data_IF_724040751632
#
_entry.id   IF_724040751632
#
_cell.length_a   1.000
_cell.length_b   1.000
_cell.length_c   1.000
_cell.angle_alpha   90.00
_cell.angle_beta   90.00
_cell.angle_gamma   90.00
#
_symmetry.space_group_name_H-M   'P 1'
#
loop_
_entity.id
_entity.type
_entity.pdbx_description
1 polymer ?
#
# COMPACT_ATOMS: atom_id res chain seq x y z
N UNK A 1 52.22 -30.15 -26.83
CA UNK A 1 51.27 -30.04 -25.90
C UNK A 1 51.12 -27.80 -25.58
N UNK A 2 49.80 -27.49 -25.99
CA UNK A 2 49.73 -25.91 -25.37
C UNK A 2 49.09 -26.17 -24.25
N UNK A 3 50.11 -25.56 -23.02
CA UNK A 3 49.25 -25.32 -22.02
C UNK A 3 48.56 -23.64 -22.32
N UNK A 4 47.13 -23.85 -21.84
CA UNK A 4 46.57 -22.89 -21.73
C UNK A 4 47.14 -22.25 -20.62
N UNK A 5 47.42 -21.13 -21.29
CA UNK A 5 47.25 -19.79 -19.84
C UNK A 5 46.11 -19.42 -19.59
N UNK A 6 45.62 -20.17 -17.98
CA UNK A 6 44.42 -19.73 -17.17
C UNK A 6 44.58 -18.25 -16.58
N UNK A 7 44.39 -17.08 -17.63
CA UNK A 7 44.17 -15.60 -16.98
C UNK A 7 43.56 -16.44 -15.27
N UNK A 8 44.03 -15.86 -14.18
CA UNK A 8 43.70 -15.21 -13.01
C UNK A 8 42.78 -14.47 -13.24
N UNK A 9 42.06 -14.37 -13.03
CA UNK A 9 39.78 -13.68 -12.74
C UNK A 9 40.03 -12.69 -11.77
N UNK A 10 39.54 -11.50 -12.09
CA UNK A 10 39.53 -10.68 -11.08
C UNK A 10 38.91 -10.81 -9.62
N UNK A 11 39.53 -9.95 -8.45
CA UNK A 11 38.98 -10.30 -7.54
C UNK A 11 37.43 -10.31 -7.63
N UNK A 12 36.41 -11.08 -6.93
CA UNK A 12 35.20 -10.95 -6.67
C UNK A 12 34.46 -11.61 -8.02
N UNK A 13 34.98 -11.90 -9.03
CA UNK A 13 34.80 -12.34 -10.43
C UNK A 13 33.63 -13.95 -10.01
N UNK A 14 33.89 -15.04 -9.54
CA UNK A 14 32.84 -15.70 -8.88
C UNK A 14 32.06 -15.23 -7.99
N UNK A 15 32.01 -14.05 -7.31
CA UNK A 15 31.22 -13.98 -6.41
C UNK A 15 29.86 -13.02 -6.88
N UNK A 16 30.10 -12.36 -8.38
CA UNK A 16 29.35 -11.55 -9.32
C UNK A 16 28.48 -12.63 -9.70
N UNK A 17 28.82 -13.34 -10.26
CA UNK A 17 28.32 -14.79 -11.18
C UNK A 17 27.21 -15.57 -10.63
N UNK A 18 28.15 -15.69 -9.24
CA UNK A 18 27.15 -16.49 -8.09
C UNK A 18 25.76 -15.61 -7.91
N UNK A 19 26.06 -14.39 -7.56
CA UNK A 19 24.78 -13.32 -7.00
C UNK A 19 23.99 -12.61 -8.22
N UNK A 20 24.92 -13.19 -9.59
CA UNK A 20 23.85 -12.80 -10.83
C UNK A 20 22.68 -14.05 -11.00
N UNK A 21 23.29 -15.32 -10.85
CA UNK A 21 23.06 -16.61 -11.06
C UNK A 21 21.61 -16.69 -9.80
N UNK A 22 21.84 -16.41 -8.36
CA UNK A 22 21.22 -15.85 -7.55
C UNK A 22 19.51 -15.41 -7.77
N UNK A 23 20.08 -14.00 -8.39
CA UNK A 23 18.90 -12.71 -8.83
C UNK A 23 18.16 -13.60 -9.90
N UNK A 24 18.76 -14.22 -11.03
CA UNK A 24 17.94 -14.48 -11.95
C UNK A 24 17.26 -16.10 -11.47
N UNK A 25 17.31 -17.08 -11.03
CA UNK A 25 16.88 -17.98 -10.16
C UNK A 25 15.33 -17.76 -9.40
N UNK A 26 15.84 -16.46 -8.63
CA UNK A 26 15.03 -16.02 -8.16
C UNK A 26 13.51 -15.51 -8.90
N UNK A 27 13.95 -14.50 -9.84
CA UNK A 27 13.32 -13.47 -10.90
C UNK A 27 12.20 -15.00 -11.34
N UNK A 28 12.81 -16.21 -11.77
CA UNK A 28 12.55 -16.93 -12.02
C UNK A 28 10.93 -18.10 -11.83
N UNK A 29 11.38 -17.86 -10.52
CA UNK A 29 11.01 -18.97 -9.22
C UNK A 29 9.12 -17.69 -9.19
N UNK A 30 9.64 -16.41 -8.78
CA UNK A 30 8.80 -15.54 -8.24
C UNK A 30 7.81 -15.20 -9.58
N UNK A 31 8.10 -15.26 -10.94
CA UNK A 31 7.04 -15.32 -11.95
C UNK A 31 6.43 -16.89 -11.97
N UNK A 32 7.20 -18.09 -11.58
CA UNK A 32 6.70 -19.63 -11.54
C UNK A 32 5.33 -19.27 -10.57
N UNK A 33 5.78 -18.80 -8.71
CA UNK A 33 4.92 -18.53 -8.35
C UNK A 33 3.74 -17.76 -8.30
N UNK A 34 3.81 -16.28 -9.48
CA UNK A 34 3.10 -15.50 -9.77
C UNK A 34 1.85 -15.83 -10.64
N UNK A 35 2.71 -17.12 -11.65
CA UNK A 35 2.01 -17.88 -12.54
C UNK A 35 1.25 -19.09 -12.49
N UNK A 36 1.52 -19.54 -10.81
CA UNK A 36 0.30 -20.46 -10.10
C UNK A 36 -0.91 -20.10 -9.49
N UNK A 37 -0.59 -18.20 -9.52
CA UNK A 37 -1.52 -18.09 -9.02
C UNK A 37 -2.39 -17.42 -9.93
N UNK A 38 -3.41 -17.45 -9.85
CA UNK A 38 -4.64 -16.84 -10.38
C UNK A 38 -4.47 -15.59 -10.57
N UNK A 39 -4.46 -14.40 -11.73
CA UNK A 39 -4.65 -12.91 -11.40
C UNK A 39 -6.46 -12.62 -11.52
N UNK A 40 -6.49 -11.90 -10.99
CA UNK A 40 -7.80 -10.86 -11.13
C UNK A 40 -7.16 -9.63 -10.83
N UNK A 41 -7.58 -8.88 -12.29
CA UNK A 41 -7.10 -7.46 -12.49
C UNK A 41 -5.83 -7.28 -12.56
N UNK A 42 -5.16 -8.12 -12.80
CA UNK A 42 -3.69 -7.98 -12.27
C UNK A 42 -2.91 -8.10 -10.79
N UNK A 43 -3.81 -8.31 -10.28
CA UNK A 43 -3.31 -8.86 -8.88
C UNK A 43 -3.43 -10.27 -8.52
N UNK A 44 -2.51 -10.95 -7.55
CA UNK A 44 -2.42 -12.44 -7.47
C UNK A 44 -3.63 -12.46 -6.29
N UNK A 45 -5.21 -13.69 -6.85
CA UNK A 45 -5.77 -13.62 -6.44
C UNK A 45 -5.84 -14.80 -5.06
N UNK A 46 -4.63 -15.34 -5.03
CA UNK A 46 -4.26 -16.06 -3.65
C UNK A 46 -2.58 -15.71 -2.68
N UNK A 47 -2.39 -14.57 -2.83
CA UNK A 47 -1.33 -13.99 -2.53
C UNK A 47 -0.61 -14.40 -0.91
N UNK A 48 -1.65 -15.08 -0.33
CA UNK A 48 -0.82 -15.70 1.19
C UNK A 48 -0.78 -17.00 0.84
N UNK A 49 -0.72 -18.00 -0.36
CA UNK A 49 -0.18 -18.96 -0.59
C UNK A 49 1.39 -18.57 -1.10
N UNK A 50 1.40 -17.28 -2.27
CA UNK A 50 2.57 -16.95 -3.28
C UNK A 50 3.32 -16.39 -1.70
N UNK A 51 3.21 -15.82 -0.55
CA UNK A 51 3.95 -15.30 0.46
C UNK A 51 4.10 -16.31 0.68
N UNK A 52 3.43 -17.61 1.64
CA UNK A 52 3.86 -18.73 1.77
C UNK A 52 4.94 -19.88 0.60
N UNK A 53 5.17 -19.89 -0.27
CA UNK A 53 5.29 -20.16 -1.19
C UNK A 53 6.85 -19.80 -1.36
N UNK A 54 7.09 -18.39 -1.21
CA UNK A 54 7.90 -18.12 -1.67
C UNK A 54 9.25 -17.63 -0.17
N UNK A 55 8.82 -18.03 1.29
CA UNK A 55 9.23 -17.90 2.40
C UNK A 55 9.26 -16.69 3.00
N UNK A 56 8.81 -15.84 2.34
CA UNK A 56 8.23 -14.23 2.35
C UNK A 56 7.61 -13.41 4.01
N UNK A 57 8.83 -12.97 4.71
CA UNK A 57 7.96 -12.37 5.93
C UNK A 57 8.61 -10.97 5.86
N UNK A 58 8.64 -10.29 6.52
CA UNK A 58 8.69 -8.49 6.49
C UNK A 58 9.47 -8.25 8.28
N UNK A 59 10.31 -7.34 7.84
CA UNK A 59 11.12 -6.55 9.08
C UNK A 59 10.58 -5.44 9.03
N UNK A 60 10.82 -4.58 10.23
CA UNK A 60 11.02 -2.86 10.16
C UNK A 60 12.16 -2.84 10.78
N UNK A 61 13.17 -1.80 10.25
CA UNK A 61 14.75 -1.29 10.87
C UNK A 61 14.64 0.23 11.05
N UNK A 62 14.81 0.54 12.63
CA UNK A 62 15.05 1.60 13.22
C UNK A 62 16.20 1.83 12.84
N UNK A 63 16.96 3.08 12.51
CA UNK A 63 17.72 4.04 12.73
C UNK A 63 18.02 4.88 13.43
N UNK A 64 18.83 5.14 14.54
CA UNK A 64 19.03 6.47 15.46
C UNK A 64 20.13 7.61 14.61
N UNK A 65 20.17 8.47 15.71
CA UNK A 65 21.31 9.96 15.28
C UNK A 65 22.92 8.61 15.56
N UNK A 66 23.03 8.05 16.18
CA UNK A 66 24.26 7.73 16.15
C UNK A 66 24.78 6.26 15.23
N UNK A 67 23.75 5.82 14.66
CA UNK A 67 24.10 5.46 13.19
C UNK A 67 23.25 3.66 13.60
N UNK A 68 23.10 3.72 14.74
CA UNK A 68 22.67 2.16 15.34
C UNK A 68 21.52 1.93 14.57
N UNK A 69 21.21 0.39 14.17
CA UNK A 69 20.23 -0.07 13.76
C UNK A 69 19.28 -1.16 14.59
N UNK A 70 18.46 -1.15 14.80
CA UNK A 70 17.21 -1.97 15.65
C UNK A 70 16.51 -2.89 14.36
N UNK A 71 16.62 -4.29 14.60
CA UNK A 71 15.43 -4.80 13.07
C UNK A 71 14.62 -5.74 14.50
N UNK A 72 13.45 -5.46 13.72
CA UNK A 72 12.11 -6.08 14.67
C UNK A 72 11.13 -7.35 13.40
N UNK A 73 11.40 -8.42 13.94
CA UNK A 73 10.65 -9.09 13.28
C UNK A 73 8.99 -8.78 13.16
N UNK A 74 8.44 -8.84 11.92
CA UNK A 74 6.74 -9.01 11.78
C UNK A 74 6.27 -10.16 13.09
N UNK A 75 5.55 -9.62 13.63
CA UNK A 75 4.47 -10.16 14.70
C UNK A 75 3.30 -11.12 14.33
N UNK A 76 2.55 -10.40 13.38
CA UNK A 76 1.59 -10.84 12.59
C UNK A 76 1.28 -10.51 11.52
N UNK A 77 0.12 -11.04 10.42
CA UNK A 77 -0.29 -10.43 9.62
C UNK A 77 -1.40 -10.71 8.97
N UNK A 78 -2.30 -9.64 8.80
CA UNK A 78 -3.85 -9.66 7.92
C UNK A 78 -4.14 -9.77 7.05
N UNK A 79 -4.24 -10.52 6.13
CA UNK A 79 -4.97 -10.49 4.60
C UNK A 79 -6.00 -9.89 4.02
N UNK A 80 -6.32 -8.56 3.47
CA UNK A 80 -7.29 -7.99 3.07
C UNK A 80 -7.80 -8.33 1.77
N UNK A 81 -8.62 -7.66 0.61
CA UNK A 81 -8.92 -8.35 -0.34
C UNK A 81 -7.89 -7.81 -1.51
N UNK A 82 -7.35 -6.70 -1.49
CA UNK A 82 -6.32 -6.19 -2.51
C UNK A 82 -5.19 -6.04 -1.69
N UNK A 83 -4.65 -5.33 0.04
CA UNK A 83 -3.67 -5.34 0.18
C UNK A 83 -3.71 -6.42 1.61
N UNK A 84 -2.60 -6.27 2.22
CA UNK A 84 -1.87 -6.91 3.86
C UNK A 84 -1.68 -5.82 4.69
N UNK A 85 -1.91 -6.05 5.97
CA UNK A 85 -1.42 -5.66 7.30
C UNK A 85 -0.51 -6.17 8.37
N UNK A 86 0.83 -5.75 7.69
CA UNK A 86 2.27 -6.44 8.99
C UNK A 86 2.18 -5.70 10.00
N UNK A 87 1.96 -6.40 11.13
CA UNK A 87 1.86 -6.14 12.74
C UNK A 87 3.24 -5.85 13.21
N UNK A 88 3.84 -5.11 13.31
CA UNK A 88 4.95 -5.38 15.18
C UNK A 88 4.71 -4.21 16.25
N UNK A 89 4.86 -5.62 16.55
CA UNK A 89 4.52 -5.49 18.53
C UNK A 89 5.96 -5.64 19.57
N UNK A 90 6.54 -5.03 20.05
CA UNK A 90 7.31 -5.78 20.90
C UNK A 90 7.43 -5.12 22.35
N UNK A 91 8.02 -5.42 23.51
CA UNK A 91 8.25 -4.72 24.78
C UNK A 91 9.32 -3.74 24.61
N UNK A 92 10.30 -3.79 23.82
CA UNK A 92 11.27 -3.27 23.94
C UNK A 92 11.13 -2.09 22.40
N UNK A 93 11.21 -0.81 22.59
CA UNK A 93 11.56 -0.01 21.42
C UNK A 93 12.83 0.93 21.37
N UNK A 94 12.82 1.20 20.15
CA UNK A 94 14.21 2.01 20.14
C UNK A 94 12.97 3.63 20.73
N UNK A 95 14.15 4.67 21.08
CA UNK A 95 13.56 6.33 21.66
C UNK A 95 13.10 6.62 21.00
N UNK A 96 11.84 7.51 19.87
CA UNK A 96 11.91 7.66 19.54
C UNK A 96 12.53 9.32 18.72
N UNK A 97 12.60 9.61 19.91
CA UNK A 97 13.39 11.11 19.48
C UNK A 97 14.79 10.96 19.56
N UNK A 98 15.52 10.04 19.64
CA UNK A 98 16.71 9.09 18.92
C UNK A 98 16.66 9.15 17.31
N UNK A 99 15.43 8.74 16.74
CA UNK A 99 14.92 7.98 15.42
C UNK A 99 15.17 9.00 14.16
N UNK A 100 16.07 8.81 13.46
CA UNK A 100 16.56 9.45 12.36
C UNK A 100 15.63 8.78 10.72
N UNK A 101 15.76 7.30 10.36
CA UNK A 101 14.75 6.50 9.90
C UNK A 101 14.38 5.53 10.12
N UNK A 102 12.84 5.04 9.51
CA UNK A 102 12.43 4.11 9.60
C UNK A 102 12.28 3.28 8.58
N UNK A 103 12.43 2.06 8.07
CA UNK A 103 12.69 1.37 6.74
C UNK A 103 11.50 -0.29 7.15
N UNK A 104 11.27 -0.39 5.87
CA UNK A 104 10.27 -1.70 5.63
C UNK A 104 11.14 -2.45 4.65
N UNK A 105 11.32 -3.22 5.47
CA UNK A 105 11.84 -4.63 4.54
C UNK A 105 11.34 -6.18 4.21
N UNK A 106 11.15 -6.48 2.93
CA UNK A 106 10.73 -7.91 2.93
C UNK A 106 11.95 -8.53 3.23
N UNK A 107 11.86 -10.07 3.78
CA UNK A 107 13.05 -10.99 4.12
C UNK A 107 12.41 -11.74 3.89
N UNK A 108 13.49 -12.49 2.68
CA UNK A 108 13.34 -14.16 2.53
C UNK A 108 14.74 -14.74 2.46
N UNK A 109 14.53 -15.85 2.62
CA UNK A 109 15.61 -16.65 2.95
C UNK A 109 16.43 -16.80 1.69
N UNK A 110 17.89 -16.45 2.30
CA UNK A 110 18.89 -16.89 0.80
C UNK A 110 18.69 -18.12 0.34
N UNK A 111 18.45 -19.19 0.67
CA UNK A 111 18.13 -20.54 -0.10
C UNK A 111 16.50 -20.75 -0.29
N UNK A 112 16.56 -21.49 -1.12
CA UNK A 112 14.52 -21.69 -1.37
C UNK A 112 14.78 -23.41 -1.32
N UNK A 113 15.67 -23.79 -0.73
CA UNK A 113 15.83 -25.17 -1.33
C UNK A 113 14.88 -25.71 -0.15
N UNK A 114 14.49 -27.15 -0.25
CA UNK A 114 13.49 -27.91 1.11
C UNK A 114 14.52 -28.87 1.47
N UNK A 115 15.81 -28.95 0.85
CA UNK A 115 16.62 -30.17 1.43
C UNK A 115 17.84 -30.05 2.41
N UNK A 116 17.60 -28.60 2.93
CA UNK A 116 18.93 -27.92 3.86
C UNK A 116 18.22 -28.64 5.29
N UNK A 117 18.92 -28.94 5.91
CA UNK A 117 18.47 -28.79 7.47
C UNK A 117 17.94 -27.34 8.52
N UNK A 118 17.62 -27.23 8.78
CA UNK A 118 16.92 -26.34 9.42
C UNK A 118 17.55 -25.72 10.84
N UNK A 119 19.12 -26.55 10.75
CA UNK A 119 19.75 -26.06 11.76
C UNK A 119 20.64 -25.32 12.18
N UNK A 120 21.27 -25.08 10.57
CA UNK A 120 21.42 -23.70 9.93
C UNK A 120 21.22 -22.38 9.97
N UNK A 121 21.27 -21.31 10.59
CA UNK A 121 20.83 -20.04 10.44
C UNK A 121 21.18 -19.37 9.52
N UNK A 122 20.87 -19.83 8.60
CA UNK A 122 21.26 -18.98 6.76
C UNK A 122 21.04 -17.37 6.95
N UNK A 123 21.85 -16.58 6.06
CA UNK A 123 21.45 -15.14 6.57
C UNK A 123 20.11 -14.99 5.72
N UNK A 124 19.57 -14.46 6.24
CA UNK A 124 18.05 -13.54 6.11
C UNK A 124 18.50 -12.20 4.67
N UNK A 125 17.68 -12.51 3.63
CA UNK A 125 17.99 -11.44 2.27
C UNK A 125 17.23 -10.06 2.74
N UNK A 126 17.48 -8.86 2.80
CA UNK A 126 16.49 -8.04 2.91
C UNK A 126 16.28 -7.30 1.27
N UNK A 127 15.07 -6.70 1.16
CA UNK A 127 14.78 -5.84 -0.10
C UNK A 127 14.24 -4.61 0.67
N UNK A 128 14.30 -3.63 0.48
CA UNK A 128 14.16 -2.17 0.89
C UNK A 128 12.88 -2.34 -0.20
N UNK A 129 11.18 -1.91 1.15
CA UNK A 129 9.89 -1.66 0.21
C UNK A 129 9.40 0.07 0.76
N UNK A 130 10.00 0.43 1.70
CA UNK A 130 10.00 1.85 2.10
C UNK A 130 10.77 2.88 2.74
N UNK A 131 11.05 3.40 2.64
CA UNK A 131 11.80 3.94 3.56
C UNK A 131 11.53 5.58 4.14
N UNK A 132 11.55 6.02 5.14
CA UNK A 132 10.67 7.41 5.77
C UNK A 132 11.80 7.97 6.98
N UNK A 133 12.01 9.53 6.60
CA UNK A 133 12.65 10.13 7.22
C UNK A 133 11.88 10.43 8.62
N UNK A 134 12.45 10.55 9.65
CA UNK A 134 12.23 10.76 10.80
C UNK A 134 12.58 11.65 11.74
N UNK A 135 13.59 12.63 10.90
CA UNK A 135 14.35 13.46 11.43
C UNK A 135 13.50 15.21 11.30
N UNK A 136 12.24 15.01 10.60
CA UNK A 136 11.06 16.03 10.67
C UNK A 136 10.49 15.40 11.00
N UNK A 137 10.23 14.56 12.19
CA UNK A 137 9.27 13.33 12.99
C UNK A 137 7.84 14.13 13.01
N UNK A 138 7.93 15.25 13.56
CA UNK A 138 6.31 15.74 13.73
C UNK A 138 5.83 16.69 12.57
N UNK A 139 6.68 17.09 11.42
CA UNK A 139 6.25 17.43 10.16
C UNK A 139 5.83 16.19 8.97
N UNK A 140 6.35 15.69 8.99
CA UNK A 140 6.58 14.03 7.99
C UNK A 140 5.54 13.46 8.08
N UNK A 141 4.47 13.65 9.74
CA UNK A 141 3.52 12.34 10.01
C UNK A 141 2.30 12.95 9.66
N UNK A 142 0.91 12.48 9.39
CA UNK A 142 -0.14 12.83 9.18
C UNK A 142 -0.59 11.99 10.77
N UNK A 143 -1.68 13.00 11.19
CA UNK A 143 -2.30 12.61 12.66
C UNK A 143 -3.79 12.06 11.99
N UNK A 144 -3.87 10.30 12.34
CA UNK A 144 -4.79 9.95 12.13
C UNK A 144 -6.01 10.05 13.20
N UNK A 145 -5.65 9.76 14.50
CA UNK A 145 -6.71 9.40 15.10
C UNK A 145 -6.19 9.00 16.99
N UNK A 146 -6.87 9.27 17.66
CA UNK A 146 -6.28 8.57 18.86
C UNK A 146 -7.70 7.96 19.93
N UNK A 147 -7.04 6.85 20.72
CA UNK A 147 -8.19 6.55 21.61
C UNK A 147 -7.92 6.92 23.57
N UNK A 148 -8.25 6.02 24.10
CA UNK A 148 -7.63 6.25 25.54
C UNK A 148 -5.80 6.21 25.58
N UNK A 149 -4.98 5.01 25.16
CA UNK A 149 -4.23 4.73 25.43
C UNK A 149 -3.26 5.16 24.16
N UNK A 150 -3.31 5.52 23.20
CA UNK A 150 -2.72 5.04 21.91
C UNK A 150 -3.06 6.54 21.04
N UNK A 151 -2.07 6.96 20.44
CA UNK A 151 -2.48 8.07 18.89
C UNK A 151 -1.72 7.43 18.08
N UNK A 152 -2.54 7.49 16.77
CA UNK A 152 -2.16 7.19 15.87
C UNK A 152 -1.49 8.29 14.90
N UNK A 153 -0.27 7.85 13.72
CA UNK A 153 0.39 8.81 12.96
C UNK A 153 0.51 7.63 12.07
N UNK A 154 0.60 8.35 10.86
CA UNK A 154 0.75 8.52 9.53
C UNK A 154 1.58 8.76 8.64
N UNK A 155 3.05 7.48 8.15
CA UNK A 155 4.13 8.01 7.54
C UNK A 155 3.67 7.85 6.06
N UNK A 156 4.07 8.21 5.27
CA UNK A 156 3.70 7.82 4.08
C UNK A 156 4.40 7.50 3.09
N UNK A 157 4.42 6.38 2.52
CA UNK A 157 3.12 5.52 2.23
C UNK A 157 2.98 4.85 2.80
N UNK A 158 1.76 4.74 3.34
CA UNK A 158 1.64 3.02 3.80
C UNK A 158 1.91 2.64 5.57
N UNK A 159 2.96 3.63 6.03
CA UNK A 159 3.31 3.23 7.26
C UNK A 159 2.57 3.92 8.88
N UNK A 160 1.80 3.11 9.36
CA UNK A 160 1.15 3.67 10.51
C UNK A 160 2.11 3.59 12.08
N UNK A 161 2.55 4.56 12.51
CA UNK A 161 2.72 4.46 14.07
C UNK A 161 2.13 4.78 15.21
N UNK A 162 2.07 3.76 16.57
CA UNK A 162 0.95 4.10 17.54
C UNK A 162 1.96 4.86 18.47
N UNK A 163 1.85 5.72 19.08
CA UNK A 163 2.64 6.11 20.47
C UNK A 163 1.33 5.69 21.69
N UNK A 164 2.26 5.43 22.42
CA UNK A 164 1.87 6.02 23.75
C UNK A 164 1.11 7.19 24.57
N UNK A 165 0.20 7.78 24.96
CA UNK A 165 -0.19 9.18 24.90
C UNK A 165 0.49 9.32 26.27
N UNK A 166 1.08 8.77 27.44
CA UNK A 166 1.58 9.16 28.74
C UNK A 166 2.99 9.28 28.44
N UNK A 167 3.68 8.11 27.90
CA UNK A 167 5.37 8.03 27.67
C UNK A 167 5.71 8.97 26.07
N UNK A 168 4.90 8.97 25.47
CA UNK A 168 5.22 9.63 23.98
C UNK A 168 6.37 7.76 23.25
N UNK A 169 6.05 7.05 23.58
CA UNK A 169 7.04 5.88 23.20
C UNK A 169 6.07 5.14 22.17
N UNK A 170 7.20 3.78 21.43
CA UNK A 170 6.21 3.57 20.00
C UNK A 170 5.10 2.44 21.14
N UNK A 171 4.17 2.35 20.67
CA UNK A 171 3.56 1.25 20.79
C UNK A 171 3.25 0.18 20.06
N UNK A 172 3.25 0.21 19.06
CA UNK A 172 3.10 -0.88 17.47
C UNK A 172 3.02 -0.09 16.09
N UNK A 173 3.89 -1.02 15.28
CA UNK A 173 3.54 -0.21 14.10
C UNK A 173 2.92 -1.04 13.18
N UNK A 174 1.99 -0.65 12.12
CA UNK A 174 1.47 -1.59 11.20
C UNK A 174 2.26 -1.06 9.79
N UNK A 175 2.61 -1.67 8.83
CA UNK A 175 2.38 -1.37 7.61
C UNK A 175 1.37 -1.66 6.40
N UNK A 176 0.89 -1.16 6.18
CA UNK A 176 0.14 -1.36 4.63
C UNK A 176 0.29 -1.74 3.12
N UNK A 177 0.45 -2.92 2.91
CA UNK A 177 0.76 -3.52 1.67
C UNK A 177 0.09 -3.70 0.41
N UNK A 178 -0.46 -2.79 -0.58
CA UNK A 178 -0.97 -3.87 -1.55
C UNK A 178 -0.45 -4.66 -2.49
N UNK A 179 -1.66 -5.96 -2.78
CA UNK A 179 -1.02 -6.97 -3.25
C UNK A 179 -0.36 -6.60 -4.95
N UNK A 180 -0.53 -5.70 -5.53
CA UNK A 180 0.22 -5.17 -6.69
C UNK A 180 2.21 -4.99 -6.89
N UNK A 181 2.42 -5.56 -7.45
CA UNK A 181 3.97 -5.89 -7.55
C UNK A 181 4.56 -5.93 -5.72
N UNK A 182 3.94 -6.51 -4.87
CA UNK A 182 4.22 -6.98 -3.73
C UNK A 182 5.24 -7.86 -3.48
N UNK A 183 5.52 -9.13 -4.06
CA UNK A 183 6.37 -10.38 -3.73
C UNK A 183 7.66 -9.44 -4.75
N UNK A 184 7.49 -8.50 -6.00
CA UNK A 184 8.62 -8.18 -6.12
C UNK A 184 9.19 -6.79 -5.54
N UNK A 185 8.76 -6.20 -5.09
CA UNK A 185 9.29 -5.14 -3.88
C UNK A 185 9.97 -6.33 -3.14
N UNK A 186 8.98 -7.01 -2.24
CA UNK A 186 9.79 -7.73 -1.04
C UNK A 186 10.91 -8.39 -1.27
N UNK A 187 10.76 -8.84 -3.01
CA UNK A 187 12.04 -9.95 -2.95
C UNK A 187 13.32 -9.12 -4.07
N UNK A 188 13.17 -8.39 -4.41
CA UNK A 188 13.81 -8.74 -5.92
C UNK A 188 14.69 -7.05 -5.87
N UNK A 189 14.16 -6.74 -4.85
CA UNK A 189 15.59 -5.48 -3.86
C UNK A 189 16.58 -5.82 -3.24
N UNK A 190 17.25 -4.73 -2.79
CA UNK A 190 18.38 -4.86 -1.46
C UNK A 190 18.51 -4.29 -0.88
N UNK A 191 18.73 -4.34 0.42
CA UNK A 191 18.61 -3.88 1.99
C UNK A 191 18.63 -2.35 1.80
N UNK A 192 19.24 -1.76 1.00
CA UNK A 192 19.17 -0.01 0.74
C UNK A 192 18.22 0.89 -0.37
N UNK A 193 18.32 -0.34 -0.84
CA UNK A 193 17.37 0.42 -2.77
C UNK A 193 16.11 -0.78 -2.72
N UNK A 194 15.11 0.30 -2.63
CA UNK A 194 13.74 -0.22 -3.18
C UNK A 194 14.20 -1.11 -4.88
N UNK A 195 13.52 -2.03 -5.17
CA UNK A 195 13.63 -2.69 -6.82
C UNK A 195 12.84 -1.63 -7.61
N UNK A 196 13.48 -1.09 -8.47
CA UNK A 196 13.08 -0.29 -9.73
C UNK A 196 12.29 -1.61 -10.87
N UNK A 197 10.79 -0.87 -11.10
CA UNK A 197 10.14 -1.82 -12.36
C UNK A 197 10.96 -1.30 -13.60
N UNK A 198 11.10 -2.29 -14.49
CA UNK A 198 11.00 -1.54 -16.44
C UNK A 198 10.11 -0.50 -16.16
N UNK A 199 10.79 0.59 -17.24
CA UNK A 199 9.43 2.06 -17.51
C UNK A 199 8.44 1.13 -18.67
N UNK A 200 7.46 1.46 -17.88
CA UNK A 200 5.96 1.44 -18.72
C UNK A 200 6.32 1.66 -20.08
N UNK A 201 5.54 0.93 -21.42
CA UNK A 201 5.80 1.08 -22.64
C UNK A 201 4.29 1.86 -22.90
N UNK A 202 4.10 3.18 -23.27
CA UNK A 202 2.43 3.20 -23.99
C UNK A 202 2.47 2.18 -24.74
N UNK A 203 1.15 1.73 -24.79
CA UNK A 203 0.95 1.50 -26.11
C UNK A 203 -0.12 2.95 -26.88
N UNK A 204 0.10 2.80 -27.99
CA UNK A 204 -1.03 3.96 -28.83
C UNK A 204 -1.98 3.51 -29.50
N UNK A 205 -3.11 3.99 -29.26
CA UNK A 205 -4.64 4.12 -30.16
C UNK A 205 -4.32 5.03 -30.95
N UNK A 206 -4.68 5.10 -32.45
CA UNK A 206 -4.64 6.12 -33.17
C UNK A 206 -6.13 5.77 -33.81
N UNK A 207 -7.16 5.06 -33.30
CA UNK A 207 -8.44 4.97 -33.43
C UNK A 207 -9.37 5.96 -32.64
N UNK A 208 -9.13 5.83 -31.12
CA UNK A 208 -10.03 6.31 -30.75
C UNK A 208 -9.61 7.76 -30.25
N UNK A 209 -9.99 9.02 -30.36
CA UNK A 209 -10.21 10.04 -30.26
C UNK A 209 -9.93 10.79 -28.53
N UNK A 210 -10.36 10.01 -27.48
CA UNK A 210 -10.19 9.87 -26.19
C UNK A 210 -9.72 8.82 -25.44
N UNK A 211 -8.68 8.18 -26.32
CA UNK A 211 -8.03 7.13 -25.60
C UNK A 211 -7.45 7.21 -24.22
N UNK A 212 -7.62 6.47 -23.02
CA UNK A 212 -6.84 6.83 -22.05
C UNK A 212 -8.21 8.30 -21.08
N UNK A 213 -9.00 8.45 -21.74
CA UNK A 213 -9.94 9.30 -20.69
C UNK A 213 -11.37 8.51 -20.54
N UNK A 214 -11.48 6.76 -20.48
CA UNK A 214 -12.54 6.15 -20.24
C UNK A 214 -12.18 4.58 -20.01
N UNK A 215 -12.99 3.80 -20.03
CA UNK A 215 -12.77 2.08 -19.79
C UNK A 215 -12.04 1.70 -18.02
N UNK A 216 -11.93 3.37 -17.41
CA UNK A 216 -11.62 2.76 -16.11
C UNK A 216 -12.12 1.78 -15.34
N UNK A 217 -11.53 1.14 -14.25
CA UNK A 217 -12.44 0.36 -13.25
C UNK A 217 -11.55 0.76 -11.69
N UNK A 218 -12.32 1.46 -10.68
CA UNK A 218 -11.94 1.14 -9.29
C UNK A 218 -12.58 0.12 -8.56
N UNK A 219 -11.59 -0.68 -7.92
CA UNK A 219 -12.29 -1.52 -6.75
C UNK A 219 -11.52 -0.85 -5.68
N UNK A 220 -12.21 -0.57 -4.23
CA UNK A 220 -12.61 -0.50 -3.03
C UNK A 220 -12.61 -0.96 -2.43
N UNK A 221 -10.91 -1.18 -1.25
CA UNK A 221 -11.80 -1.76 -0.38
C UNK A 221 -11.31 -0.78 1.28
N UNK A 222 -12.01 -0.71 2.26
CA UNK A 222 -12.65 0.07 3.23
C UNK A 222 -12.21 -0.85 4.49
N UNK A 223 -11.08 -1.22 5.52
CA UNK A 223 -11.06 -2.18 6.60
C UNK A 223 -10.26 -1.57 7.78
N UNK A 224 -10.57 -2.80 8.75
CA UNK A 224 -9.67 -2.64 10.00
C UNK A 224 -9.49 -3.69 10.63
N UNK A 225 -8.01 -4.69 10.30
CA UNK A 225 -7.89 -5.77 10.70
C UNK A 225 -8.95 -6.89 9.47
N UNK A 226 -9.37 -7.51 10.13
CA UNK A 226 -10.19 -8.49 9.19
C UNK A 226 -12.15 -8.00 9.07
N UNK A 227 -12.10 -6.96 9.39
CA UNK A 227 -13.07 -5.86 9.40
C UNK A 227 -13.63 -5.21 8.35
N UNK A 228 -14.45 -6.00 7.31
CA UNK A 228 -14.55 -4.95 6.22
C UNK A 228 -15.61 -4.02 5.92
N UNK A 229 -15.77 -2.56 6.08
CA UNK A 229 -16.67 -1.52 6.27
C UNK A 229 -17.51 -1.08 5.01
N UNK A 230 -16.53 -1.60 3.62
CA UNK A 230 -16.84 -1.40 2.39
C UNK A 230 -15.74 -2.20 1.22
N UNK A 231 -16.56 -2.84 0.62
CA UNK A 231 -16.16 -3.75 -0.65
C UNK A 231 -16.25 -3.84 -2.04
N UNK A 232 -16.29 -3.00 -2.90
CA UNK A 232 -16.59 -2.57 -4.55
C UNK A 232 -15.74 -2.33 -5.70
N UNK A 233 -16.62 -2.91 -6.52
CA UNK A 233 -15.87 -2.65 -7.86
C UNK A 233 -16.84 -1.88 -8.90
N UNK A 234 -16.45 -0.41 -9.57
CA UNK A 234 -17.21 0.33 -10.13
C UNK A 234 -15.99 0.49 -11.35
N UNK A 235 -17.12 0.30 -12.84
CA UNK A 235 -16.70 -0.18 -14.17
C UNK A 235 -17.11 0.68 -14.85
N UNK A 236 -16.42 0.94 -16.18
CA UNK A 236 -16.98 2.14 -17.08
C UNK A 236 -16.73 3.61 -16.76
N UNK A 237 -15.83 3.75 -15.79
CA UNK A 237 -15.79 5.37 -15.39
C UNK A 237 -15.04 5.86 -16.72
N UNK A 238 -14.79 7.39 -17.11
CA UNK A 238 -14.94 7.86 -18.03
C UNK A 238 -14.94 9.36 -17.57
N UNK A 239 -13.62 10.01 -18.32
CA UNK A 239 -13.75 11.39 -18.07
C UNK A 239 -14.23 12.02 -19.92
N UNK A 240 -14.92 13.43 -19.37
CA UNK A 240 -15.06 13.98 -21.01
C UNK A 240 -13.59 14.99 -20.75
N UNK A 241 -13.33 15.70 -21.94
CA UNK A 241 -12.30 16.80 -22.04
C UNK A 241 -12.49 17.73 -21.44
N UNK A 242 -13.58 18.04 -21.58
CA UNK A 242 -14.60 19.47 -20.45
C UNK A 242 -13.93 19.39 -19.25
N UNK A 243 -13.56 18.34 -18.68
CA UNK A 243 -14.26 18.26 -17.37
C UNK A 243 -12.43 17.52 -16.54
N UNK A 244 -11.57 17.62 -17.48
CA UNK A 244 -9.95 17.97 -16.85
C UNK A 244 -9.63 19.44 -16.60
N UNK A 245 -8.94 19.71 -15.62
CA UNK A 245 -9.15 20.85 -14.57
C UNK A 245 -7.83 20.43 -14.04
N UNK A 246 -6.72 21.68 -14.03
CA UNK A 246 -5.94 21.73 -12.87
C UNK A 246 -4.72 20.38 -13.02
N UNK A 247 -4.45 19.87 -13.98
CA UNK A 247 -3.92 19.12 -14.02
C UNK A 247 -4.66 17.37 -13.74
N UNK A 248 -5.20 17.08 -13.90
CA UNK A 248 -6.13 16.16 -13.47
C UNK A 248 -7.46 15.57 -14.04
N UNK A 249 -7.82 14.54 -14.48
CA UNK A 249 -9.08 14.04 -15.30
C UNK A 249 -10.28 13.88 -13.47
N UNK A 250 -11.22 13.90 -13.95
CA UNK A 250 -12.07 13.82 -12.83
C UNK A 250 -12.89 12.49 -13.11
N UNK A 251 -13.45 11.78 -12.71
CA UNK A 251 -14.07 10.54 -12.88
C UNK A 251 -15.10 10.26 -11.61
N UNK A 252 -16.12 10.44 -11.93
CA UNK A 252 -17.33 10.33 -10.92
C UNK A 252 -17.70 8.72 -10.34
N UNK A 253 -17.43 8.47 -9.60
CA UNK A 253 -17.84 7.13 -9.11
C UNK A 253 -18.74 6.61 -8.89
N UNK A 254 -19.19 7.62 -7.87
CA UNK A 254 -20.92 7.55 -7.45
C UNK A 254 -20.82 9.35 -7.24
N UNK A 255 -22.19 9.27 -7.90
CA UNK A 255 -22.61 10.83 -8.10
C UNK A 255 -23.92 11.27 -7.32
N UNK A 256 -23.30 12.17 -6.43
CA UNK A 256 -24.12 13.08 -5.64
C UNK A 256 -25.57 12.90 -5.88
N UNK A 257 -26.37 13.58 -7.81
CA UNK A 257 -27.61 13.38 -7.95
C UNK A 257 -28.43 11.76 -7.93
N UNK A 258 -27.37 10.68 -7.90
CA UNK A 258 -28.24 9.52 -8.09
C UNK A 258 -27.74 8.54 -6.68
N UNK A 259 -29.03 8.68 -6.12
CA UNK A 259 -29.67 7.98 -5.01
C UNK A 259 -29.09 6.44 -4.88
N UNK A 260 -29.33 5.83 -6.16
CA UNK A 260 -29.37 4.14 -6.84
C UNK A 260 -27.66 3.83 -6.08
N UNK A 261 -26.85 4.78 -6.33
CA UNK A 261 -25.29 4.73 -6.53
C UNK A 261 -25.10 4.72 -4.85
N UNK A 262 -25.26 5.41 -4.04
CA UNK A 262 -25.51 5.69 -2.69
C UNK A 262 -25.06 4.11 -2.19
N UNK A 263 -24.26 4.03 -1.13
CA UNK A 263 -23.98 2.72 -0.51
C UNK A 263 -23.72 2.44 1.02
N UNK A 264 -23.84 2.16 2.12
CA UNK A 264 -23.71 2.04 3.15
C UNK A 264 -22.26 1.43 3.35
N UNK A 265 -22.00 2.02 4.56
CA UNK A 265 -20.70 1.31 5.16
C UNK A 265 -21.29 0.48 6.41
N UNK A 266 -20.39 -0.53 6.42
CA UNK A 266 -21.37 -1.64 7.33
C UNK A 266 -20.87 -1.44 8.45
N UNK A 267 -21.82 -1.25 9.98
CA UNK A 267 -21.09 -1.23 11.15
C UNK A 267 -20.38 -0.34 11.87
N UNK A 268 -19.60 -0.37 12.94
CA UNK A 268 -18.73 0.36 13.54
C UNK A 268 -17.58 0.46 12.89
N UNK A 269 -17.05 2.19 12.54
CA UNK A 269 -15.90 1.85 11.69
C UNK A 269 -15.20 2.79 12.69
N UNK A 270 -13.99 2.22 12.69
CA UNK A 270 -12.69 2.28 13.51
C UNK A 270 -11.63 1.54 13.35
N UNK A 271 -10.27 1.88 13.82
CA UNK A 271 -9.14 1.73 13.61
C UNK A 271 -8.93 0.58 14.89
N UNK A 272 -9.51 -1.05 15.14
CA UNK A 272 -9.11 -2.06 16.27
C UNK A 272 -7.55 -2.20 15.67
N UNK A 273 -7.37 -2.24 17.19
CA UNK A 273 -5.60 -2.47 17.64
C UNK A 273 -5.61 -3.29 18.72
N UNK A 274 -4.64 -4.17 18.63
CA UNK A 274 -4.07 -5.01 19.56
C UNK A 274 -2.75 -5.12 20.10
N UNK A 275 -2.19 -5.13 21.27
CA UNK A 275 -0.77 -5.30 21.80
C UNK A 275 -0.53 -6.54 22.40
N UNK A 276 0.26 -7.10 22.92
CA UNK A 276 0.55 -8.10 24.36
C UNK A 276 -0.52 -7.89 24.98
N UNK A 277 -1.24 -6.54 25.54
CA UNK A 277 -1.18 -6.32 27.12
C UNK A 277 -2.42 -5.38 26.84
N UNK A 278 -2.27 -4.59 25.56
CA UNK A 278 -4.22 -3.92 26.00
C UNK A 278 -4.32 -3.60 24.55
N UNK A 279 -5.87 -3.24 24.25
CA UNK A 279 -6.23 -3.37 23.07
C UNK A 279 -7.26 -1.59 23.31
N UNK A 280 -7.60 -1.73 22.07
CA UNK A 280 -8.44 -1.07 21.72
C UNK A 280 -8.78 -0.49 20.09
N UNK A 281 -10.20 0.78 19.78
CA UNK A 281 -10.31 1.17 18.57
C UNK A 281 -10.18 2.34 18.87
N UNK A 282 -9.71 3.42 17.93
CA UNK A 282 -9.57 4.46 17.58
C UNK A 282 -11.24 4.81 16.57
N UNK A 283 -11.92 5.12 17.10
CA UNK A 283 -13.34 6.17 15.67
C UNK A 283 -12.94 6.70 14.89
N UNK A 284 -13.54 6.54 13.79
CA UNK A 284 -13.41 7.18 12.65
C UNK A 284 -11.92 6.95 11.67
N UNK A 285 -11.56 6.07 11.62
CA UNK A 285 -10.05 5.57 11.35
C UNK A 285 -10.05 4.39 10.93
N UNK A 286 -9.35 4.11 9.25
CA UNK A 286 -9.35 2.50 9.29
C UNK A 286 -8.26 2.18 8.08
N UNK A 287 -8.19 1.66 7.36
CA UNK A 287 -7.20 1.08 6.11
C UNK A 287 -8.16 1.40 4.68
N UNK A 288 -8.13 2.14 3.80
CA UNK A 288 -8.71 2.41 2.47
C UNK A 288 -7.68 1.58 0.98
N UNK A 289 -8.04 0.98 0.51
CA UNK A 289 -7.20 0.37 -0.54
C UNK A 289 -8.09 0.79 -1.88
N UNK A 290 -7.04 1.17 -2.96
CA UNK A 290 -7.52 1.52 -4.76
C UNK A 290 -6.75 0.30 -5.29
N UNK A 291 -7.71 0.17 -5.96
CA UNK A 291 -7.39 -0.33 -7.38
C UNK A 291 -7.70 0.08 -8.43
N UNK A 292 -6.98 0.82 -9.16
CA UNK A 292 -7.54 1.86 -10.57
C UNK A 292 -7.00 0.51 -11.57
N UNK A 293 -7.87 0.26 -12.85
CA UNK A 293 -7.26 -0.39 -13.81
C UNK A 293 -7.72 0.80 -14.99
N UNK A 294 -6.67 0.36 -15.83
CA UNK A 294 -7.23 0.56 -17.18
C UNK A 294 -8.22 0.26 -17.80
N UNK A 295 -8.65 0.60 -19.10
CA UNK A 295 -9.25 0.01 -19.89
C UNK A 295 -9.14 -1.14 -20.57
N UNK A 296 -7.63 -1.75 -20.23
CA UNK A 296 -7.14 -2.76 -20.91
C UNK A 296 -7.04 -3.95 -19.47
N UNK A 297 -7.05 -3.42 -18.53
CA UNK A 297 -7.83 -4.35 -17.42
C UNK A 297 -6.19 -4.11 -16.52
N UNK A 298 -4.94 -3.49 -16.90
CA UNK A 298 -3.87 -3.34 -16.50
C UNK A 298 -3.98 -2.49 -15.03
N UNK A 299 -3.21 -2.81 -14.00
CA UNK A 299 -3.18 -1.73 -12.84
C UNK A 299 -2.59 -0.85 -13.33
N UNK A 300 -3.41 0.52 -13.35
CA UNK A 300 -2.90 1.91 -13.81
C UNK A 300 -2.24 2.50 -12.19
N UNK A 301 -3.08 2.64 -11.31
CA UNK A 301 -2.81 3.20 -10.18
C UNK A 301 -3.33 2.37 -8.74
N UNK A 302 -2.22 2.10 -7.54
CA UNK A 302 -2.68 1.07 -6.27
C UNK A 302 -2.50 2.03 -5.22
N UNK A 303 -2.83 1.69 -3.89
CA UNK A 303 -2.47 1.99 -3.07
C UNK A 303 -3.19 1.68 -1.82
N UNK A 304 -3.18 1.53 -0.99
CA UNK A 304 -3.18 0.58 0.40
C UNK A 304 -2.58 1.49 1.59
N UNK A 305 -3.74 2.51 2.14
CA UNK A 305 -3.10 3.97 3.15
C UNK A 305 -4.57 3.75 4.45
N UNK A 306 -4.18 4.30 5.53
CA UNK A 306 -4.93 4.82 6.49
C UNK A 306 -5.52 6.03 6.22
N UNK A 307 -6.99 5.86 6.45
CA UNK A 307 -7.54 7.68 6.24
C UNK A 307 -8.37 7.50 7.70
N UNK A 308 -8.83 8.67 7.47
CA UNK A 308 -9.94 8.93 8.86
C UNK A 308 -11.26 9.63 8.20
N UNK A 309 -11.79 9.87 8.92
CA UNK A 309 -13.09 10.28 8.54
C UNK A 309 -13.64 11.40 9.30
N UNK A 310 -13.56 12.85 8.59
CA UNK A 310 -13.57 14.35 8.79
C UNK A 310 -14.86 14.88 9.08
N UNK A 311 -15.45 15.29 10.13
CA UNK A 311 -16.37 16.00 9.55
C UNK A 311 -16.76 17.22 8.86
N UNK A 312 -16.80 17.73 7.72
CA UNK A 312 -17.93 18.25 6.80
C UNK A 312 -18.95 19.69 7.84
N UNK A 313 -18.11 21.03 7.57
CA UNK A 313 -18.87 21.81 8.34
C UNK A 313 -19.36 22.37 7.19
N UNK A 314 -19.40 22.34 5.64
CA UNK A 314 -20.00 22.67 5.03
C UNK A 314 -21.54 22.28 4.68
N UNK A 315 -22.69 22.45 5.11
CA UNK A 315 -23.64 22.16 4.59
C UNK A 315 -24.82 22.57 3.74
N UNK A 316 -24.29 23.01 2.87
CA UNK A 316 -24.87 23.88 1.59
C UNK A 316 -25.17 23.15 0.37
N UNK A 317 -24.54 21.99 0.38
CA UNK A 317 -24.79 21.31 -0.62
C UNK A 317 -25.37 19.80 -0.29
N UNK A 318 -26.03 19.68 0.65
CA UNK A 318 -26.72 18.31 1.40
C UNK A 318 -28.18 18.46 1.36
N UNK A 319 -28.78 19.17 1.09
CA UNK A 319 -29.67 19.84 1.30
C UNK A 319 -31.27 18.73 1.48
N UNK A 320 -30.60 18.10 0.76
CA UNK A 320 -31.54 16.18 0.49
C UNK A 320 -31.39 15.32 1.85
N UNK A 321 -30.39 15.86 2.50
CA UNK A 321 -29.46 14.66 3.73
C UNK A 321 -29.76 15.15 4.92
N UNK A 322 -30.61 14.85 5.45
CA UNK A 322 -31.13 15.53 7.05
C UNK A 322 -30.12 14.89 8.21
N UNK A 323 -28.56 14.86 7.63
CA UNK A 323 -27.68 14.04 8.50
C UNK A 323 -26.13 15.11 8.76
N UNK A 324 -25.56 14.78 9.94
CA UNK A 324 -24.27 14.81 9.71
C UNK A 324 -23.23 14.34 8.55
N UNK A 325 -22.49 15.52 7.79
CA UNK A 325 -21.87 15.24 7.06
C UNK A 325 -20.40 15.20 7.15
N UNK A 326 -19.47 14.12 6.28
CA UNK A 326 -18.07 13.82 6.37
C UNK A 326 -17.36 13.63 5.26
N UNK A 327 -16.48 13.51 5.17
CA UNK A 327 -15.45 13.19 3.68
C UNK A 327 -14.31 12.81 4.26
N UNK A 328 -13.79 11.95 3.55
CA UNK A 328 -12.87 11.00 3.35
C UNK A 328 -11.86 11.67 2.20
N UNK A 329 -10.23 11.81 2.53
CA UNK A 329 -9.72 12.56 1.36
C UNK A 329 -8.05 11.57 1.35
N UNK A 330 -7.91 11.17 0.21
CA UNK A 330 -6.39 10.45 0.00
C UNK A 330 -5.98 11.43 -0.94
N UNK A 331 -4.65 11.14 -1.52
CA UNK A 331 -4.06 12.22 -2.16
C UNK A 331 -2.61 11.42 -2.35
N UNK A 332 -1.66 11.15 -3.25
CA UNK A 332 -0.53 11.12 -3.81
C UNK A 332 -0.09 12.27 -4.87
N UNK A 333 1.10 11.25 -5.69
CA UNK A 333 1.29 12.21 -7.22
C UNK A 333 0.72 11.37 -8.11
N UNK A 334 0.03 10.76 -8.20
CA UNK A 334 -0.51 9.93 -9.19
C UNK A 334 -2.08 10.31 -9.29
N UNK A 335 -2.66 10.31 -7.95
CA UNK A 335 -3.87 10.64 -7.95
C UNK A 335 -4.55 11.12 -6.76
N UNK A 336 -5.70 11.69 -6.35
CA UNK A 336 -6.33 11.90 -5.67
C UNK A 336 -7.85 11.30 -5.65
N UNK A 337 -8.47 10.86 -4.05
CA UNK A 337 -9.91 10.08 -3.76
C UNK A 337 -10.32 10.84 -2.77
N UNK A 338 -12.26 11.44 -3.05
CA UNK A 338 -12.29 12.03 -2.45
C UNK A 338 -13.90 11.45 -2.58
N UNK A 339 -14.49 11.29 -1.07
CA UNK A 339 -15.38 10.71 -0.79
C UNK A 339 -16.11 11.36 0.35
N UNK A 340 -17.73 11.69 0.28
CA UNK A 340 -18.49 12.13 1.02
C UNK A 340 -19.77 11.16 1.12
N UNK A 341 -19.60 11.35 2.87
CA UNK A 341 -20.37 10.57 3.68
C UNK A 341 -21.68 11.49 4.50
N UNK A 342 -23.02 10.75 4.80
CA UNK A 342 -24.00 11.18 5.26
C UNK A 342 -24.13 9.96 6.34
N UNK A 343 -24.51 10.74 7.91
CA UNK A 343 -25.14 9.26 8.83
C UNK A 343 -26.54 9.89 8.52
N UNK A 344 -26.72 8.82 8.42
CA UNK A 344 -28.27 8.25 8.51
C UNK A 344 -29.22 7.83 9.86
N UNK A 345 -29.96 8.87 10.71
CA UNK A 345 -30.20 8.15 11.75
C UNK A 345 -30.92 7.29 11.56
N UNK A 346 -31.81 6.68 10.71
CA UNK A 346 -33.22 6.29 10.64
C UNK A 346 -32.18 4.43 10.43
N UNK A 347 -30.97 4.38 9.92
CA UNK A 347 -30.35 3.36 9.91
C UNK A 347 -28.95 3.21 11.01
N UNK A 348 -28.84 4.03 11.24
CA UNK A 348 -27.57 4.23 12.07
C UNK A 348 -26.45 4.00 11.39
N UNK A 349 -26.33 4.64 10.49
CA UNK A 349 -24.96 3.90 9.20
C UNK A 349 -24.49 4.79 8.51
N UNK A 350 -23.27 4.86 8.16
CA UNK A 350 -22.76 6.20 7.13
C UNK A 350 -23.28 5.53 5.65
N UNK A 351 -23.62 6.64 4.78
CA UNK A 351 -23.72 6.54 3.48
C UNK A 351 -22.81 7.34 2.75
N UNK A 352 -22.29 6.93 1.73
CA UNK A 352 -21.66 6.88 0.88
C UNK A 352 -22.43 8.17 -0.30
N UNK A 353 -22.58 8.98 -0.40
CA UNK A 353 -23.32 9.63 -1.23
C UNK A 353 -22.52 10.38 -2.13
N UNK A 354 -20.92 11.02 -2.41
CA UNK A 354 -20.28 11.49 -3.27
C UNK A 354 -19.27 10.30 -3.65
N UNK A 355 -18.58 10.08 -4.16
CA UNK A 355 -17.40 9.43 -4.97
C UNK A 355 -16.43 10.02 -6.08
N UNK A 356 -15.36 10.60 -5.64
CA UNK A 356 -14.75 10.98 -7.30
C UNK A 356 -13.20 10.86 -6.79
N UNK A 357 -12.86 10.23 -8.30
CA UNK A 357 -11.59 9.72 -8.58
C UNK A 357 -10.86 11.03 -9.34
N UNK A 358 -9.52 11.74 -8.98
CA UNK A 358 -9.31 12.42 -10.17
C UNK A 358 -7.71 11.32 -10.44
N UNK A 359 -7.34 11.75 -11.70
CA UNK A 359 -6.03 11.18 -11.99
C UNK A 359 -5.61 12.05 -12.79
N UNK A 360 -3.79 12.60 -12.33
CA UNK A 360 -2.81 12.66 -13.12
C UNK A 360 -2.69 12.92 -14.52
N UNK A 361 -2.94 14.09 -15.04
CA UNK A 361 -2.70 14.16 -16.94
C UNK A 361 -1.50 13.53 -16.88
N UNK A 362 -0.33 13.70 -16.00
CA UNK A 362 0.90 13.47 -16.56
C UNK A 362 1.38 12.39 -16.33
N UNK A 363 0.36 11.32 -15.36
CA UNK A 363 0.28 9.97 -15.61
C UNK A 363 -0.13 9.57 -16.39
N UNK A 364 -1.19 9.87 -17.05
CA UNK A 364 -2.23 9.14 -17.96
C UNK A 364 -1.75 9.82 -19.58
N UNK A 365 -1.02 10.50 -19.63
CA UNK A 365 -0.20 10.97 -21.09
C UNK A 365 1.05 10.05 -20.88
N UNK A 366 1.86 10.54 -20.28
CA UNK A 366 2.91 8.86 -19.89
C UNK A 366 2.63 7.30 -20.14
N UNK A 367 1.42 7.45 -19.82
CA UNK A 367 0.64 5.58 -19.67
C UNK A 367 -0.01 5.12 -21.10
N UNK A 368 -0.56 6.04 -21.90
CA UNK A 368 -1.29 6.08 -23.00
C UNK A 368 -0.06 6.65 -24.15
N UNK A 369 0.75 7.46 -24.13
CA UNK A 369 0.78 8.12 -24.99
C UNK A 369 0.31 9.13 -25.43
N UNK A 370 -0.38 10.46 -24.91
CA UNK A 370 -1.51 11.25 -25.31
C UNK A 370 -0.99 12.52 -24.90
N UNK A 371 -1.49 13.73 -25.36
CA UNK A 371 -1.40 14.64 -24.82
C UNK A 371 -2.84 15.65 -24.21
N UNK A 372 -3.40 15.48 -23.18
CA UNK A 372 -4.47 15.76 -22.67
C UNK A 372 -3.85 17.18 -21.34
#
# INVERSE_FOLDING_TARGET
MSATELKDKDPGYWKNIFMSEMITNRKKRIRQILSSVNTYAGVPANIEKAVKLSGLTWAVTFKDTSGKETVMKQMDICFSHTSLSVVWCGLVWPCIKSLTTVQVHGVTPMTFDKCINHSKKWPNRFSLIADYDLRSFMESCEYIGQDKYVKLLHLKPGLLLALWKKSFEIAFVIATLHYHQLLELSTLGSANNMYKFPPHVPVLDDIDPNYGLHGYQLHIDMHSGLRTYLCGTYRSLFCRKEYIKDGFLRLSVIALKNSKQHAPLVGNIGFSWKTQTFEGNIQNSFIMDALVLDETEKPFWCFSAPVSLHTSRSSETLYDFMGESFYIKYQDSIGKLYIELVWVKESEEYYIVNMVLFLSTEKVNSWFGTKY
#
